data_IF_595452948090
#
_entry.id   IF_595452948090
#
_cell.length_a   1.000
_cell.length_b   1.000
_cell.length_c   1.000
_cell.angle_alpha   90.00
_cell.angle_beta   90.00
_cell.angle_gamma   90.00
#
_symmetry.space_group_name_H-M   'P 1'
#
loop_
_entity.id
_entity.type
_entity.pdbx_description
1 polymer ?
#
# COMPACT_ATOMS: atom_id res chain seq x y z
N UNK A 1 37.75 9.42 -15.10
CA UNK A 1 36.02 9.22 -15.43
C UNK A 1 35.23 8.02 -15.51
N UNK A 2 36.12 8.11 -16.96
CA UNK A 2 36.07 6.46 -16.99
C UNK A 2 36.04 5.11 -16.66
N UNK A 3 37.03 5.34 -15.74
CA UNK A 3 37.15 4.20 -14.85
C UNK A 3 35.93 3.47 -13.54
N UNK A 4 35.24 4.91 -12.89
CA UNK A 4 33.98 4.84 -12.17
C UNK A 4 33.24 3.78 -12.87
N UNK A 5 32.71 4.35 -14.05
CA UNK A 5 31.46 3.68 -14.62
C UNK A 5 31.72 2.48 -14.78
N UNK A 6 32.95 1.69 -15.07
CA UNK A 6 33.66 0.51 -15.23
C UNK A 6 33.49 -0.26 -13.78
N UNK A 7 33.77 -0.09 -13.38
CA UNK A 7 33.77 -0.17 -11.96
C UNK A 7 32.58 -0.61 -11.64
N UNK A 8 31.20 0.48 -11.43
CA UNK A 8 30.54 0.50 -11.43
C UNK A 8 29.19 -0.58 -12.02
N UNK A 9 29.96 -0.89 -13.41
CA UNK A 9 29.13 -2.08 -14.40
C UNK A 9 29.80 -3.35 -13.84
N UNK A 10 31.26 -3.62 -13.03
CA UNK A 10 31.58 -4.71 -12.69
C UNK A 10 31.03 -4.81 -11.20
N UNK A 11 30.98 -4.05 -10.61
CA UNK A 11 29.92 -4.65 -9.17
C UNK A 11 28.30 -4.83 -9.77
N UNK A 12 27.80 -4.01 -10.33
CA UNK A 12 26.28 -4.34 -10.83
C UNK A 12 26.17 -5.99 -11.45
N UNK A 13 27.30 -6.41 -12.61
CA UNK A 13 27.56 -7.62 -12.46
C UNK A 13 28.23 -8.31 -11.37
N UNK A 14 28.61 -8.22 -10.54
CA UNK A 14 28.91 -9.11 -9.58
C UNK A 14 28.03 -9.50 -8.68
N UNK A 15 27.04 -8.35 -8.14
CA UNK A 15 25.93 -8.54 -7.65
C UNK A 15 24.75 -9.91 -8.28
N UNK A 16 24.57 -9.42 -9.40
CA UNK A 16 23.55 -10.20 -10.20
C UNK A 16 24.15 -11.45 -9.99
N UNK A 17 25.48 -12.00 -10.39
CA UNK A 17 26.04 -13.26 -10.53
C UNK A 17 26.02 -13.55 -8.97
N UNK A 18 25.99 -12.94 -8.01
CA UNK A 18 25.85 -13.56 -6.78
C UNK A 18 24.46 -13.29 -6.58
N UNK A 19 23.36 -12.88 -6.55
CA UNK A 19 21.88 -13.36 -6.71
C UNK A 19 21.98 -14.36 -7.50
N UNK A 20 22.11 -14.68 -8.42
CA UNK A 20 22.15 -16.23 -9.19
C UNK A 20 22.43 -17.50 -8.61
N UNK A 21 24.08 -17.15 -7.56
CA UNK A 21 24.74 -18.31 -7.04
C UNK A 21 24.09 -18.38 -5.83
N UNK A 22 23.32 -17.76 -4.98
CA UNK A 22 22.99 -17.51 -3.50
C UNK A 22 21.27 -18.69 -3.59
N UNK A 23 20.77 -18.85 -4.76
CA UNK A 23 19.75 -19.54 -5.39
C UNK A 23 19.66 -21.21 -5.67
N UNK A 24 20.41 -21.91 -4.34
CA UNK A 24 20.03 -23.58 -4.40
C UNK A 24 18.57 -23.61 -4.40
N UNK A 25 17.82 -23.56 -5.98
CA UNK A 25 16.41 -23.94 -6.17
C UNK A 25 15.24 -23.17 -5.96
N UNK A 26 14.78 -22.28 -7.41
CA UNK A 26 13.57 -21.94 -7.41
C UNK A 26 13.90 -21.24 -9.06
N UNK A 27 12.51 -22.31 -9.98
CA UNK A 27 12.37 -21.43 -11.08
C UNK A 27 11.46 -20.84 -10.85
N UNK A 28 11.12 -19.95 -11.62
CA UNK A 28 10.43 -18.62 -11.58
C UNK A 28 11.22 -16.87 -11.82
N UNK A 29 11.12 -16.39 -13.07
CA UNK A 29 9.81 -16.34 -13.65
C UNK A 29 9.05 -15.23 -13.49
N UNK A 30 9.73 -13.69 -13.63
CA UNK A 30 9.69 -12.80 -13.81
C UNK A 30 8.23 -11.78 -12.52
N UNK A 31 7.99 -12.64 -11.31
CA UNK A 31 7.13 -12.30 -10.27
C UNK A 31 8.30 -11.29 -9.25
N UNK A 32 9.58 -12.04 -9.53
CA UNK A 32 10.81 -11.77 -8.32
C UNK A 32 10.66 -10.52 -8.33
N UNK A 33 10.45 -9.40 -9.21
CA UNK A 33 10.60 -7.77 -9.81
C UNK A 33 9.96 -6.98 -9.10
N UNK A 34 8.60 -7.69 -9.20
CA UNK A 34 7.26 -7.57 -8.73
C UNK A 34 7.06 -7.42 -7.01
N UNK A 35 7.36 -8.71 -6.47
CA UNK A 35 7.33 -9.24 -5.04
C UNK A 35 8.51 -8.03 -4.67
N UNK A 36 9.62 -7.95 -5.16
CA UNK A 36 11.11 -7.06 -4.59
C UNK A 36 9.97 -5.98 -4.63
N UNK A 37 9.67 -4.89 -5.55
CA UNK A 37 9.07 -4.10 -5.27
C UNK A 37 7.89 -3.91 -4.28
N UNK A 38 7.46 -4.97 -3.88
CA UNK A 38 6.35 -4.92 -2.78
C UNK A 38 6.91 -4.93 -1.08
N UNK A 39 7.83 -5.78 -1.57
CA UNK A 39 8.46 -6.47 -0.13
C UNK A 39 9.67 -4.39 0.20
N UNK A 40 10.00 -3.70 -0.60
CA UNK A 40 10.58 -2.94 -0.53
C UNK A 40 9.70 -1.58 -0.50
N UNK A 41 8.31 -1.72 -0.76
CA UNK A 41 7.41 -0.60 -0.17
C UNK A 41 6.77 -0.83 1.44
N UNK A 42 6.64 -2.61 1.54
CA UNK A 42 6.22 -2.65 2.67
C UNK A 42 7.40 -2.43 3.97
N UNK A 43 8.56 -2.42 3.83
CA UNK A 43 9.35 -2.32 4.66
C UNK A 43 10.08 -0.80 5.05
N UNK A 44 9.38 0.21 3.65
CA UNK A 44 9.09 1.72 3.82
C UNK A 44 8.62 1.57 4.60
N UNK A 45 7.08 1.55 4.47
CA UNK A 45 5.80 1.93 4.88
C UNK A 45 6.37 1.50 6.82
N UNK A 46 6.31 -0.12 6.90
CA UNK A 46 7.27 0.05 8.27
C UNK A 46 8.47 0.62 9.32
N UNK A 47 9.24 0.77 8.51
CA UNK A 47 10.21 1.80 8.77
C UNK A 47 9.79 3.28 9.11
N UNK A 48 9.04 3.63 8.01
CA UNK A 48 8.25 4.91 8.71
C UNK A 48 7.19 5.28 9.47
N UNK A 49 6.66 3.95 9.97
CA UNK A 49 5.71 3.88 10.88
C UNK A 49 6.50 3.47 12.05
N UNK A 50 7.86 2.82 12.38
CA UNK A 50 8.65 2.84 13.11
C UNK A 50 9.11 3.74 14.21
N UNK A 51 9.80 4.73 12.84
CA UNK A 51 9.78 6.12 13.37
C UNK A 51 8.56 6.95 14.22
N UNK A 52 7.83 6.68 13.37
CA UNK A 52 6.38 8.04 14.22
C UNK A 52 5.67 6.94 15.55
N UNK A 53 5.53 5.73 14.91
CA UNK A 53 5.32 5.11 16.42
C UNK A 53 6.13 5.70 17.57
N UNK A 54 5.76 5.03 19.23
CA UNK A 54 6.18 5.11 20.30
C UNK A 54 6.77 3.37 20.52
N UNK A 55 7.16 2.88 21.22
CA UNK A 55 7.08 1.18 21.50
C UNK A 55 6.04 0.65 21.89
N UNK A 56 5.77 1.47 22.77
CA UNK A 56 3.96 1.18 23.59
C UNK A 56 2.90 1.41 22.50
N UNK A 57 3.29 1.69 21.48
CA UNK A 57 2.07 2.51 20.26
C UNK A 57 2.06 1.38 19.60
N UNK A 58 3.46 1.14 19.35
CA UNK A 58 3.37 -0.46 18.07
C UNK A 58 3.39 -1.78 18.86
N UNK A 59 2.71 -1.84 19.95
CA UNK A 59 2.28 -3.28 20.93
C UNK A 59 0.89 -3.08 20.86
N UNK A 60 0.04 -2.15 21.08
CA UNK A 60 -0.78 -1.89 20.73
C UNK A 60 -1.70 -1.76 19.86
N UNK A 61 -1.13 -1.74 18.58
CA UNK A 61 -1.37 -2.00 16.82
C UNK A 61 -1.19 -3.25 16.67
N UNK A 62 -0.10 -3.64 17.27
CA UNK A 62 -0.16 -5.22 16.87
C UNK A 62 -1.14 -5.70 17.73
N UNK A 63 -2.02 -5.93 19.15
CA UNK A 63 -2.56 -6.32 19.96
C UNK A 63 -4.24 -5.99 19.38
N UNK A 64 -4.04 -5.06 18.42
CA UNK A 64 -5.48 -4.14 17.82
C UNK A 64 -6.01 -5.25 16.54
N UNK A 65 -4.49 -5.79 15.85
CA UNK A 65 -4.62 -6.18 14.59
C UNK A 65 -5.27 -7.47 14.73
N UNK A 66 -4.48 -8.22 16.08
CA UNK A 66 -5.63 -9.56 16.35
C UNK A 66 -6.56 -9.44 16.55
N UNK A 67 -7.13 -8.66 16.90
CA UNK A 67 -8.96 -8.56 17.45
C UNK A 67 -9.56 -8.19 16.10
N UNK A 68 -9.22 -6.85 15.27
CA UNK A 68 -9.80 -6.41 14.14
C UNK A 68 -8.76 -5.74 13.34
N UNK A 69 -8.20 -6.68 12.17
CA UNK A 69 -7.33 -5.79 10.99
C UNK A 69 -7.92 -5.09 10.60
N UNK A 70 -8.71 -4.78 10.39
CA UNK A 70 -9.13 -3.90 9.25
C UNK A 70 -9.10 -2.45 10.09
N UNK A 71 -9.42 -2.50 10.98
CA UNK A 71 -9.11 -1.07 12.12
C UNK A 71 -7.92 -0.93 11.91
N UNK A 72 -6.58 -1.34 12.58
CA UNK A 72 -5.14 -1.14 12.10
C UNK A 72 -5.24 -0.97 11.14
N UNK A 73 -5.53 -1.52 10.13
CA UNK A 73 -5.15 -0.89 8.58
C UNK A 73 -5.46 0.44 8.25
N UNK A 74 -6.85 0.82 9.03
CA UNK A 74 -7.14 2.23 8.64
C UNK A 74 -6.34 2.65 9.51
N UNK A 75 -6.18 2.84 10.89
CA UNK A 75 -4.99 3.91 11.39
C UNK A 75 -3.62 3.47 10.96
N UNK A 76 -3.22 2.66 10.40
CA UNK A 76 -1.71 2.53 9.72
C UNK A 76 -2.21 3.69 8.37
N UNK A 77 -2.93 3.51 7.33
CA UNK A 77 -3.14 4.63 6.14
C UNK A 77 -3.25 5.82 6.99
N UNK A 78 -4.23 5.92 7.88
CA UNK A 78 -3.96 7.46 8.34
C UNK A 78 -2.63 8.38 8.72
N UNK A 79 -1.99 7.07 9.44
CA UNK A 79 -0.42 7.62 10.50
C UNK A 79 0.75 7.79 9.09
N UNK A 80 0.28 6.59 7.84
CA UNK A 80 1.36 7.10 6.95
C UNK A 80 0.66 8.40 5.83
N UNK A 81 -0.30 8.56 5.77
CA UNK A 81 -0.85 9.99 5.19
C UNK A 81 -0.28 10.94 5.92
N UNK A 82 -0.81 11.42 7.15
CA UNK A 82 0.04 12.23 8.23
C UNK A 82 1.25 12.40 7.93
N UNK A 83 2.39 11.38 8.25
CA UNK A 83 3.66 11.19 7.97
C UNK A 83 4.34 11.53 6.91
N UNK A 84 3.53 11.40 5.83
CA UNK A 84 3.78 11.79 4.02
C UNK A 84 3.38 13.51 3.80
N UNK A 85 2.33 13.75 4.76
CA UNK A 85 1.90 15.26 4.74
C UNK A 85 3.05 16.29 5.95
N UNK A 86 4.05 15.35 6.07
CA UNK A 86 5.11 15.99 7.27
C UNK A 86 4.10 16.79 8.68
N UNK A 87 3.29 16.17 8.88
CA UNK A 87 2.45 17.23 10.06
C UNK A 87 2.77 16.36 11.25
N UNK A 88 3.25 15.09 11.25
CA UNK A 88 3.64 14.65 12.33
C UNK A 88 5.00 14.75 12.68
N UNK A 89 5.31 15.94 13.85
CA UNK A 89 6.78 16.18 14.14
C UNK A 89 6.76 15.64 15.48
N UNK A 90 6.11 14.95 16.05
CA UNK A 90 6.03 14.24 17.67
C UNK A 90 5.93 12.82 17.36
N UNK A 91 6.32 11.72 18.61
CA UNK A 91 6.23 10.54 18.09
C UNK A 91 4.40 10.15 18.92
N UNK A 92 3.63 9.23 17.53
CA UNK A 92 2.95 8.90 18.16
C UNK A 92 2.87 7.75 20.12
N UNK A 93 2.15 8.93 21.05
CA UNK A 93 1.61 7.88 21.77
C UNK A 93 0.45 6.49 21.20
N UNK A 94 0.50 5.70 22.48
CA UNK A 94 -0.62 5.13 22.72
C UNK A 94 -1.95 5.77 23.11
N UNK A 95 -2.59 6.70 23.84
CA UNK A 95 -3.50 7.34 24.44
C UNK A 95 -3.81 7.84 22.49
N UNK A 96 -2.75 8.60 21.75
CA UNK A 96 -3.24 9.48 20.56
C UNK A 96 -3.65 8.30 20.07
N UNK A 97 -3.19 7.08 19.54
CA UNK A 97 -3.49 5.86 19.07
C UNK A 97 -4.76 5.26 19.42
N UNK A 98 -5.23 5.43 20.56
CA UNK A 98 -6.60 5.48 21.03
C UNK A 98 -7.77 6.34 20.55
N UNK A 99 -7.15 7.58 20.31
CA UNK A 99 -8.56 8.75 20.54
C UNK A 99 -8.36 8.78 18.66
N UNK A 100 -7.44 8.61 17.72
CA UNK A 100 -7.46 8.23 16.48
C UNK A 100 -8.64 6.94 15.67
N UNK A 101 -8.36 5.97 16.39
CA UNK A 101 -8.78 4.66 16.87
C UNK A 101 -10.22 4.75 16.72
N UNK A 102 -10.75 5.55 17.87
CA UNK A 102 -11.80 6.05 18.16
C UNK A 102 -12.74 7.16 17.24
N UNK A 103 -12.25 8.08 16.32
CA UNK A 103 -12.01 9.14 15.86
C UNK A 103 -12.53 8.14 14.05
N UNK A 104 -11.62 7.21 13.97
CA UNK A 104 -11.82 6.76 12.48
C UNK A 104 -12.72 5.71 12.59
N UNK A 105 -13.28 5.27 13.76
CA UNK A 105 -14.47 4.17 13.38
C UNK A 105 -15.63 4.86 13.77
N UNK A 106 -16.13 5.83 14.06
CA UNK A 106 -16.91 6.86 14.53
C UNK A 106 -17.36 7.48 12.48
N UNK A 107 -16.13 7.89 12.16
CA UNK A 107 -16.02 8.37 10.60
C UNK A 107 -16.47 7.62 9.63
N UNK A 108 -15.47 6.36 9.82
CA UNK A 108 -16.19 4.93 9.13
C UNK A 108 -17.34 4.37 9.25
N UNK A 109 -18.18 4.65 10.44
CA UNK A 109 -19.24 4.09 10.79
C UNK A 109 -20.81 5.17 9.85
N UNK A 110 -20.27 6.60 9.52
CA UNK A 110 -20.73 7.71 9.03
C UNK A 110 -20.76 7.66 7.53
N UNK A 111 -19.43 7.20 7.40
CA UNK A 111 -18.83 7.08 5.53
C UNK A 111 -20.25 6.15 5.38
N UNK A 112 -19.88 5.02 6.04
CA UNK A 112 -20.32 3.34 5.31
C UNK A 112 -22.10 4.04 5.53
N UNK A 113 -22.82 4.59 6.60
CA UNK A 113 -24.28 5.06 6.45
C UNK A 113 -24.43 6.03 5.11
N UNK A 114 -23.77 6.97 4.77
CA UNK A 114 -23.69 7.52 3.77
C UNK A 114 -23.39 7.46 2.46
N UNK A 115 -22.45 6.23 2.19
CA UNK A 115 -22.47 5.65 0.66
C UNK A 115 -23.58 4.75 0.47
N UNK A 116 -24.68 4.31 1.00
CA UNK A 116 -25.81 3.30 0.37
C UNK A 116 -26.84 4.56 0.19
N UNK A 117 -26.83 5.49 -1.20
CA UNK A 117 -27.28 5.53 -2.15
C UNK A 117 -27.40 5.54 -3.27
N UNK A 118 -27.65 4.01 -3.66
CA UNK A 118 -27.67 3.88 -4.98
C UNK A 118 -28.93 4.37 -5.29
N UNK A 119 -28.61 5.49 -6.38
CA UNK A 119 -29.67 6.76 -7.19
C UNK A 119 -29.66 5.36 -8.37
N UNK A 120 -30.80 4.19 -8.03
CA UNK A 120 -31.10 3.93 -9.71
C UNK A 120 -32.26 4.97 -9.89
N UNK A 121 -31.68 5.91 -10.71
CA UNK A 121 -32.23 6.78 -11.81
C UNK A 121 -31.80 7.68 -12.20
N UNK A 122 -31.78 7.04 -14.07
CA UNK A 122 -31.42 8.17 -14.95
C UNK A 122 -30.82 7.57 -15.70
N UNK A 123 -30.59 6.82 -16.80
CA UNK A 123 -30.85 7.53 -18.58
C UNK A 123 -29.52 7.45 -18.84
N UNK A 124 -29.72 6.56 -19.92
CA UNK A 124 -28.80 7.23 -21.19
C UNK A 124 -27.48 6.49 -21.38
N UNK A 125 -27.37 5.67 -22.90
CA UNK A 125 -26.54 5.75 -23.60
C UNK A 125 -25.29 4.69 -23.65
N UNK A 126 -25.47 3.79 -23.64
CA UNK A 126 -24.78 2.71 -24.26
C UNK A 126 -25.41 1.50 -24.44
N UNK A 127 -26.02 0.83 -25.81
CA UNK A 127 -26.66 -0.19 -25.86
C UNK A 127 -27.51 0.49 -27.54
N UNK A 128 -27.11 1.05 -28.78
CA UNK A 128 -27.55 1.05 -29.83
C UNK A 128 -27.12 1.51 -31.47
N UNK A 129 -25.84 2.07 -30.85
CA UNK A 129 -25.04 2.67 -32.13
C UNK A 129 -24.11 1.39 -32.79
N UNK A 130 -23.69 0.32 -31.86
CA UNK A 130 -23.45 -1.12 -32.67
C UNK A 130 -24.59 -1.79 -33.06
N UNK A 131 -25.48 -1.55 -33.40
CA UNK A 131 -26.33 -2.44 -33.94
C UNK A 131 -26.68 -2.27 -35.28
N UNK A 132 -26.26 -1.31 -35.77
CA UNK A 132 -26.56 -0.69 -37.49
C UNK A 132 -25.57 -1.02 -38.49
N UNK A 133 -24.33 -0.85 -37.94
CA UNK A 133 -23.70 -1.45 -39.32
C UNK A 133 -23.10 -3.21 -39.04
N UNK A 134 -23.82 -4.07 -38.51
CA UNK A 134 -23.95 -5.34 -38.50
C UNK A 134 -24.79 -5.88 -40.02
N UNK A 135 -25.68 -5.09 -39.80
CA UNK A 135 -26.97 -5.63 -41.06
C UNK A 135 -26.86 -4.66 -42.51
N UNK A 136 -25.78 -4.26 -43.03
CA UNK A 136 -25.80 -3.56 -44.46
C UNK A 136 -24.97 -4.46 -45.34
N UNK A 137 -23.71 -5.59 -44.50
CA UNK A 137 -23.29 -6.33 -45.06
C UNK A 137 -23.23 -8.08 -45.75
N UNK A 138 -24.79 -8.36 -45.92
CA UNK A 138 -24.71 -9.59 -46.09
C UNK A 138 -25.58 -9.62 -47.03
#
# INVERSE_FOLDING_TARGET
MADADLEEIRRARLQQLRQQQDSPGAGGGEGSQEDAKRQAEAQARSSLLSQILTPSAADRLGRIRLVKESRATAVENHLITLARSGQLRTKVTEEQLKDLLASVAEQQEEQAAKITITRKGGGGGWDSDDLDDLLEGV
#
